data_IF_628241633009
#
_entry.id   IF_628241633009
#
_cell.length_a   1.000
_cell.length_b   1.000
_cell.length_c   1.000
_cell.angle_alpha   90.00
_cell.angle_beta   90.00
_cell.angle_gamma   90.00
#
_symmetry.space_group_name_H-M   'P 1'
#
loop_
_entity.id
_entity.type
_entity.pdbx_description
1 polymer ?
#
# COMPACT_ATOMS: atom_id res chain seq x y z
N UNK A 1 28.30 6.37 27.65
CA UNK A 1 28.96 6.67 26.81
C UNK A 1 28.09 5.57 25.74
N UNK A 2 27.41 5.52 24.62
CA UNK A 2 26.82 4.34 23.99
C UNK A 2 26.08 5.32 22.90
N UNK A 3 26.93 5.77 21.73
CA UNK A 3 26.16 6.32 20.25
C UNK A 3 25.43 5.37 20.02
N UNK A 4 23.95 4.91 19.92
CA UNK A 4 23.17 4.95 18.95
C UNK A 4 22.86 5.87 17.59
N UNK A 5 23.96 5.97 17.04
CA UNK A 5 23.58 6.59 15.48
C UNK A 5 22.18 5.87 14.99
N UNK A 6 21.33 6.66 15.71
CA UNK A 6 19.89 6.08 14.49
C UNK A 6 20.46 6.33 13.39
N UNK A 7 20.51 5.73 12.35
CA UNK A 7 20.54 5.27 11.06
C UNK A 7 19.30 5.62 10.74
N UNK A 8 19.09 7.03 10.04
CA UNK A 8 17.62 7.07 9.78
C UNK A 8 17.50 6.81 8.51
N UNK A 9 17.02 5.57 8.33
CA UNK A 9 17.06 4.41 7.76
C UNK A 9 16.30 4.94 6.59
N UNK A 10 16.61 5.80 5.05
CA UNK A 10 15.69 5.68 4.21
C UNK A 10 15.52 4.31 3.38
N UNK A 11 14.45 3.81 3.95
CA UNK A 11 14.38 2.51 3.60
C UNK A 11 13.28 2.66 2.40
N UNK A 12 13.66 2.46 0.76
CA UNK A 12 12.75 2.56 -0.41
C UNK A 12 11.54 1.82 0.06
N UNK A 13 10.50 2.84 0.40
CA UNK A 13 8.35 2.38 0.13
C UNK A 13 8.75 1.17 -0.99
N UNK A 14 8.93 -0.05 -1.13
CA UNK A 14 9.17 -1.29 -1.60
C UNK A 14 6.99 -1.41 -1.81
N UNK A 15 6.65 -0.22 -2.59
CA UNK A 15 5.51 -0.13 -3.26
C UNK A 15 5.06 -1.62 -4.51
N UNK A 16 3.94 -2.62 -4.55
CA UNK A 16 3.74 -2.98 -5.80
C UNK A 16 2.95 -2.74 -6.88
N UNK A 17 2.74 -3.19 -8.40
CA UNK A 17 1.83 -3.06 -9.24
C UNK A 17 0.94 -4.09 -8.99
N UNK A 18 -0.97 -4.22 -8.50
CA UNK A 18 -1.40 -5.23 -8.83
C UNK A 18 -2.57 -4.66 -9.92
N UNK A 19 -2.85 -5.84 -10.47
CA UNK A 19 -4.13 -5.73 -10.78
C UNK A 19 -5.22 -6.88 -10.45
N UNK A 20 -6.65 -5.72 -10.75
CA UNK A 20 -7.74 -6.55 -9.76
C UNK A 20 -7.85 -7.96 -10.54
N UNK A 21 -8.53 -8.59 -10.46
CA UNK A 21 -9.06 -10.30 -10.60
C UNK A 21 -10.25 -10.05 -10.64
N UNK A 22 -10.88 -9.07 -9.84
CA UNK A 22 -12.91 -9.20 -9.60
C UNK A 22 -12.91 -7.54 -8.99
N UNK A 23 -14.37 -7.29 -9.54
CA UNK A 23 -14.96 -6.16 -8.79
C UNK A 23 -14.83 -6.07 -7.60
N UNK A 24 -14.74 -4.64 -7.16
CA UNK A 24 -15.07 -3.98 -5.90
C UNK A 24 -15.59 -3.37 -5.78
N UNK A 25 -17.48 -3.62 -4.99
CA UNK A 25 -17.91 -2.04 -5.06
C UNK A 25 -18.11 -2.31 -3.20
N UNK A 26 -18.04 -1.34 -2.64
CA UNK A 26 -18.07 -1.16 -1.36
C UNK A 26 -19.03 0.47 -1.16
N UNK A 27 -19.62 0.85 -0.53
CA UNK A 27 -20.03 1.44 -0.01
C UNK A 27 -19.55 2.26 1.32
N UNK A 28 -18.57 1.06 2.38
CA UNK A 28 -17.46 1.96 2.76
C UNK A 28 -16.66 2.97 1.96
N UNK A 29 -16.53 3.94 3.04
CA UNK A 29 -15.83 5.36 2.70
C UNK A 29 -14.19 4.86 2.73
N UNK A 30 -13.83 3.99 3.56
CA UNK A 30 -12.34 3.37 3.40
C UNK A 30 -12.09 2.20 2.51
N UNK A 31 -13.09 1.91 2.07
CA UNK A 31 -12.33 0.57 1.02
C UNK A 31 -12.60 1.57 -0.08
N UNK A 32 -11.67 0.86 -1.07
CA UNK A 32 -11.44 1.10 -2.91
C UNK A 32 -12.45 0.53 -3.77
N UNK A 33 -12.93 1.22 -4.49
CA UNK A 33 -14.02 0.65 -5.36
C UNK A 33 -13.13 0.76 -6.54
N UNK A 34 -13.27 -0.60 -7.11
CA UNK A 34 -12.41 -0.94 -8.63
C UNK A 34 -13.09 -1.59 -9.55
N UNK A 35 -12.58 -2.25 -10.92
CA UNK A 35 -13.36 -3.03 -11.79
C UNK A 35 -12.02 -4.55 -12.29
N UNK A 36 -12.78 -5.42 -12.24
CA UNK A 36 -11.56 -6.20 -12.71
C UNK A 36 -10.97 -5.70 -14.28
N UNK A 37 -9.35 -5.87 -13.76
CA UNK A 37 -8.09 -5.24 -14.63
C UNK A 37 -7.59 -4.11 -14.27
N UNK A 38 -8.57 -3.30 -13.66
CA UNK A 38 -7.86 -1.67 -13.19
C UNK A 38 -6.54 -2.47 -12.43
N UNK A 39 -5.73 -1.36 -12.75
CA UNK A 39 -4.31 -1.08 -11.96
C UNK A 39 -4.23 -0.53 -11.07
N UNK A 40 -3.70 -1.16 -9.29
CA UNK A 40 -3.77 -0.63 -8.22
C UNK A 40 -2.38 -0.37 -7.57
N UNK A 41 -1.67 0.10 -7.17
CA UNK A 41 -0.99 0.32 -6.41
C UNK A 41 -1.00 0.14 -5.13
N UNK A 42 -0.12 -0.93 -4.61
CA UNK A 42 -0.48 -1.35 -3.00
C UNK A 42 0.92 -0.78 -2.81
N UNK A 43 0.36 -0.30 -1.12
CA UNK A 43 1.44 0.86 -0.57
C UNK A 43 2.16 -0.35 0.65
N UNK A 44 1.07 -0.98 1.25
CA UNK A 44 1.34 -2.30 2.58
C UNK A 44 -0.08 -3.38 2.13
N UNK A 45 0.89 -4.50 2.38
CA UNK A 45 0.28 -5.68 2.32
C UNK A 45 -0.03 -6.63 3.49
N UNK A 46 0.34 -5.90 4.85
CA UNK A 46 0.51 -6.28 5.89
C UNK A 46 -0.03 -5.48 6.64
N UNK A 47 -0.81 -3.88 6.74
CA UNK A 47 -1.14 -3.08 7.69
C UNK A 47 -1.40 -3.27 8.90
N UNK A 48 -0.94 -3.02 10.25
CA UNK A 48 -1.14 -3.50 11.47
C UNK A 48 -2.92 -3.17 11.84
N UNK A 49 -3.26 -4.32 12.07
CA UNK A 49 -4.82 -4.61 12.39
C UNK A 49 -6.01 -4.87 11.80
N UNK A 50 -5.01 -5.39 10.60
CA UNK A 50 -6.07 -5.23 8.64
C UNK A 50 -5.78 -6.32 8.71
N UNK A 51 -5.81 -7.73 9.18
CA UNK A 51 -5.43 -9.03 8.43
C UNK A 51 -6.27 -9.48 6.88
N UNK A 52 -5.43 -9.50 5.45
CA UNK A 52 -6.36 -9.74 4.64
C UNK A 52 -6.79 -8.48 3.61
N UNK A 53 -6.32 -7.41 4.37
CA UNK A 53 -6.77 -5.94 3.81
C UNK A 53 -5.45 -5.41 3.43
N UNK A 54 -5.11 -5.13 2.32
CA UNK A 54 -3.90 -4.19 1.70
C UNK A 54 -4.33 -2.25 1.67
N UNK A 55 -3.55 -1.53 2.01
CA UNK A 55 -3.36 -0.24 2.14
C UNK A 55 -3.26 -0.35 0.61
N UNK A 56 -3.72 0.46 -0.07
CA UNK A 56 -3.67 0.60 -2.24
C UNK A 56 -4.23 2.03 -2.10
N UNK A 57 -4.15 2.28 -3.29
CA UNK A 57 -4.03 3.79 -4.18
C UNK A 57 -4.51 3.27 -5.33
N UNK A 58 -5.37 3.83 -5.97
CA UNK A 58 -5.93 4.13 -7.23
C UNK A 58 -6.54 5.19 -7.38
N UNK A 59 -6.17 5.43 -9.02
CA UNK A 59 -6.88 7.00 -9.27
C UNK A 59 -6.45 8.46 -8.52
N UNK A 60 -5.54 8.27 -7.60
CA UNK A 60 -5.24 9.59 -6.50
C UNK A 60 -6.22 8.93 -5.39
N UNK A 61 -7.01 8.09 -5.46
CA UNK A 61 -7.43 7.63 -3.87
C UNK A 61 -6.67 6.95 -3.26
N UNK A 62 -6.81 6.82 -1.85
CA UNK A 62 -6.08 5.96 -1.00
C UNK A 62 -7.12 5.39 -0.14
N UNK A 63 -7.33 4.21 0.15
CA UNK A 63 -7.89 3.29 1.10
C UNK A 63 -7.32 1.61 0.80
N UNK A 64 -8.10 0.96 2.09
CA UNK A 64 -7.84 -0.14 2.01
C UNK A 64 -8.90 -1.55 0.95
N UNK A 65 -8.40 -2.50 0.46
CA UNK A 65 -8.43 -3.20 -0.59
C UNK A 65 -8.60 -4.71 -0.23
N UNK A 66 -9.34 -5.73 -0.47
CA UNK A 66 -9.09 -6.93 0.32
C UNK A 66 -7.68 -7.75 -0.86
N UNK A 67 -7.26 -8.28 -0.13
CA UNK A 67 -6.01 -8.88 -1.04
C UNK A 67 -5.72 -9.94 -1.74
N UNK A 68 -6.95 -10.87 -1.42
CA UNK A 68 -7.64 -11.69 -2.22
C UNK A 68 -7.82 -11.52 -3.60
N UNK A 69 -8.72 -10.54 -3.91
CA UNK A 69 -8.98 -9.70 -4.76
C UNK A 69 -7.92 -8.89 -5.88
N UNK A 70 -6.87 -9.27 -5.51
CA UNK A 70 -5.59 -8.17 -6.08
C UNK A 70 -4.74 -9.62 -6.82
N UNK A 71 -4.18 -9.59 -7.75
CA UNK A 71 -3.02 -10.13 -8.18
C UNK A 71 -2.11 -9.24 -8.71
N UNK A 72 -0.64 -9.84 -7.63
CA UNK A 72 0.89 -8.80 -8.07
C UNK A 72 1.00 -9.32 -9.16
N UNK A 73 1.64 -7.86 -10.28
CA UNK A 73 2.07 -8.29 -11.24
C UNK A 73 3.89 -7.44 -11.50
N UNK A 74 4.26 -6.41 -10.40
CA UNK A 74 5.29 -6.26 -10.28
C UNK A 74 5.46 -5.33 -9.31
N UNK A 75 6.65 -5.02 -9.09
CA UNK A 75 7.38 -4.06 -7.64
C UNK A 75 7.41 -2.68 -8.77
N UNK A 76 7.34 -1.81 -7.44
CA UNK A 76 7.77 -0.04 -8.43
C UNK A 76 8.36 0.57 -6.98
N UNK A 77 9.80 0.39 -7.78
CA UNK A 77 10.68 1.08 -6.73
C UNK A 77 10.80 2.51 -6.20
N UNK A 78 9.55 3.01 -5.83
CA UNK A 78 9.71 4.75 -5.55
C UNK A 78 10.61 4.98 -4.23
N UNK A 79 11.37 5.42 -4.47
CA UNK A 79 12.41 6.27 -3.34
C UNK A 79 11.15 7.67 -2.95
N UNK A 80 10.42 7.28 -2.03
CA UNK A 80 9.69 8.33 -1.17
C UNK A 80 10.60 8.37 0.02
N UNK A 81 10.57 9.77 0.39
CA UNK A 81 11.26 10.38 1.31
C UNK A 81 9.74 10.39 2.49
N UNK A 82 9.78 9.65 3.38
CA UNK A 82 8.98 9.68 4.35
C UNK A 82 9.96 10.59 5.64
N UNK A 83 9.80 11.40 5.44
CA UNK A 83 10.43 12.64 6.52
C UNK A 83 9.92 12.34 7.73
N UNK A 84 10.32 11.29 8.76
CA UNK A 84 9.85 10.78 9.94
C UNK A 84 9.84 12.18 11.24
N UNK A 85 8.47 13.10 11.07
CA UNK A 85 8.17 13.54 12.11
C UNK A 85 8.45 12.85 13.55
N UNK A 86 9.65 13.12 14.60
CA UNK A 86 9.44 12.70 15.54
C UNK A 86 9.60 14.17 16.30
N UNK A 87 7.79 13.82 17.22
CA UNK A 87 7.79 15.03 18.57
C UNK A 87 8.53 14.23 19.22
#
# INVERSE_FOLDING_TARGET
MTNYQKNVGIQPLKTFLARAIYDNLSENPKELNFSRGDLITVLDRNPSGLNGWWVCSIRGQLGIAPGNRLELIGVVNSVIWIIANTY
#
